data_IF_486498889559
#
_entry.id   IF_486498889559
#
_cell.length_a   1.000
_cell.length_b   1.000
_cell.length_c   1.000
_cell.angle_alpha   90.00
_cell.angle_beta   90.00
_cell.angle_gamma   90.00
#
_symmetry.space_group_name_H-M   'P 1'
#
loop_
_entity.id
_entity.type
_entity.pdbx_description
1 polymer ?
#
# COMPACT_ATOMS: atom_id res chain seq x y z
N UNK A 1 -22.32 11.96 -8.16
CA UNK A 1 -23.56 11.51 -7.27
C UNK A 1 -23.87 10.18 -6.93
N UNK A 2 -24.21 9.15 -7.94
CA UNK A 2 -24.15 7.40 -7.81
C UNK A 2 -23.29 6.77 -6.88
N UNK A 3 -21.99 7.21 -7.14
CA UNK A 3 -20.91 6.49 -6.20
C UNK A 3 -21.26 6.41 -4.74
N UNK A 4 -20.88 8.09 -4.70
CA UNK A 4 -21.30 8.89 -3.15
C UNK A 4 -22.87 8.47 -2.57
N UNK A 5 -23.51 8.20 -3.13
CA UNK A 5 -24.84 7.40 -2.78
C UNK A 5 -24.64 6.26 -2.15
N UNK A 6 -23.63 5.80 -2.93
CA UNK A 6 -23.89 3.60 -3.04
C UNK A 6 -22.94 3.68 -1.74
N UNK A 7 -21.69 4.55 -2.00
CA UNK A 7 -20.70 4.68 -0.42
C UNK A 7 -21.98 4.65 1.04
N UNK A 8 -22.36 6.30 0.79
CA UNK A 8 -23.41 6.59 1.99
C UNK A 8 -24.20 5.40 2.96
N UNK A 9 -24.56 4.60 1.57
CA UNK A 9 -25.58 3.29 1.81
C UNK A 9 -25.02 1.68 2.55
N UNK A 10 -23.52 2.08 2.06
CA UNK A 10 -22.40 0.86 2.67
C UNK A 10 -22.43 1.00 4.39
N UNK A 11 -22.60 2.16 4.59
CA UNK A 11 -22.07 2.37 6.21
C UNK A 11 -23.50 1.77 6.82
N UNK A 12 -25.01 1.85 6.26
CA UNK A 12 -26.18 1.55 6.89
C UNK A 12 -26.91 0.18 6.88
N UNK A 13 -25.42 -0.91 5.77
CA UNK A 13 -25.82 -2.39 5.41
C UNK A 13 -25.45 -3.29 6.78
N UNK A 14 -26.47 -4.26 7.01
CA UNK A 14 -26.23 -4.83 8.15
C UNK A 14 -24.83 -5.61 8.23
N UNK A 15 -24.03 -5.79 8.86
CA UNK A 15 -22.86 -6.77 9.41
C UNK A 15 -22.22 -7.75 8.36
N UNK A 16 -23.66 -8.73 8.63
CA UNK A 16 -23.82 -10.19 8.00
C UNK A 16 -23.58 -9.93 6.10
N UNK A 17 -24.66 -8.65 5.81
CA UNK A 17 -24.05 -8.61 4.44
C UNK A 17 -23.14 -8.38 3.29
N UNK A 18 -22.33 -7.25 4.67
CA UNK A 18 -21.25 -6.48 3.95
C UNK A 18 -20.18 -7.85 4.09
N UNK A 19 -20.37 -8.05 5.29
CA UNK A 19 -19.02 -9.61 5.35
C UNK A 19 -19.70 -10.76 4.07
N UNK A 20 -20.82 -10.86 3.40
CA UNK A 20 -21.08 -11.98 2.61
C UNK A 20 -20.62 -11.42 1.47
N UNK A 21 -20.60 -10.26 1.04
CA UNK A 21 -20.48 -9.47 0.12
C UNK A 21 -18.66 -9.95 -0.10
N UNK A 22 -17.98 -9.10 1.11
CA UNK A 22 -16.55 -8.82 1.20
C UNK A 22 -15.70 -9.94 0.98
N UNK A 23 -16.49 -11.15 1.54
CA UNK A 23 -15.78 -13.30 0.89
C UNK A 23 -14.73 -13.07 0.37
N UNK A 24 -14.78 -12.25 -1.20
CA UNK A 24 -14.32 -12.53 -1.74
C UNK A 24 -13.53 -11.83 -2.16
N UNK A 25 -12.82 -10.72 -1.51
CA UNK A 25 -11.93 -9.54 -1.29
C UNK A 25 -11.44 -9.77 -0.25
N UNK A 26 -11.36 -10.45 0.99
CA UNK A 26 -11.06 -10.26 2.34
C UNK A 26 -10.82 -11.89 2.46
N UNK A 27 -9.33 -12.08 2.76
CA UNK A 27 -9.11 -13.17 2.92
C UNK A 27 -9.85 -13.61 4.78
N UNK A 28 -10.32 -13.34 5.65
CA UNK A 28 -11.03 -13.41 6.51
C UNK A 28 -11.10 -12.74 7.65
N UNK A 29 -11.31 -12.99 8.80
CA UNK A 29 -11.38 -11.87 10.05
C UNK A 29 -10.35 -12.62 11.41
N UNK A 30 -9.60 -12.98 10.68
CA UNK A 30 -8.62 -13.88 11.73
C UNK A 30 -7.10 -14.32 10.38
N UNK A 31 -6.13 -14.15 11.32
CA UNK A 31 -5.32 -14.70 10.93
C UNK A 31 -4.94 -15.54 10.56
N UNK A 32 -5.77 -16.81 11.05
CA UNK A 32 -5.74 -18.13 10.75
C UNK A 32 -6.87 -17.98 9.47
N UNK A 33 -7.44 -17.30 8.95
CA UNK A 33 -8.44 -17.44 7.67
C UNK A 33 -7.22 -17.38 6.71
N UNK A 34 -6.73 -15.75 6.87
CA UNK A 34 -5.20 -15.47 5.71
C UNK A 34 -4.22 -16.67 5.30
N UNK A 35 -4.05 -17.16 6.36
CA UNK A 35 -3.00 -18.13 6.58
C UNK A 35 -3.72 -19.39 5.45
N UNK A 36 -4.99 -19.54 5.70
CA UNK A 36 -5.62 -20.75 4.94
C UNK A 36 -5.57 -20.28 3.73
N UNK A 37 -5.86 -19.30 3.38
CA UNK A 37 -5.85 -18.81 1.41
C UNK A 37 -4.93 -18.57 1.07
N UNK A 38 -3.66 -18.23 2.23
CA UNK A 38 -2.39 -18.06 1.34
C UNK A 38 -1.69 -19.52 0.93
N UNK A 39 -1.81 -20.96 1.94
CA UNK A 39 -1.70 -21.95 1.24
C UNK A 39 -2.21 -22.65 0.15
N UNK A 40 -3.35 -21.93 0.18
CA UNK A 40 -4.25 -22.19 -0.83
C UNK A 40 -3.36 -21.55 -2.36
N UNK A 41 -2.83 -20.33 -2.41
CA UNK A 41 -2.81 -19.27 -3.20
C UNK A 41 -1.27 -19.50 -3.48
N UNK A 42 -0.04 -20.01 -2.62
CA UNK A 42 1.26 -20.59 -2.97
C UNK A 42 1.28 -21.60 -3.86
N UNK A 43 0.26 -22.92 -3.41
CA UNK A 43 0.25 -23.95 -4.87
C UNK A 43 -0.41 -23.36 -6.21
N UNK A 44 -0.53 -22.13 -6.22
CA UNK A 44 -0.49 -21.50 -7.84
C UNK A 44 0.67 -20.92 -7.94
N UNK A 45 1.76 -20.75 -7.15
CA UNK A 45 2.76 -19.93 -7.43
C UNK A 45 3.00 -18.65 -6.87
N UNK A 46 1.78 -18.25 -6.63
CA UNK A 46 1.82 -17.02 -5.98
C UNK A 46 2.92 -16.21 -4.25
N UNK A 47 3.24 -15.23 -4.46
CA UNK A 47 3.72 -14.72 -3.55
C UNK A 47 2.99 -13.38 -2.68
N UNK A 48 3.12 -13.16 -1.43
CA UNK A 48 2.21 -12.43 -0.93
C UNK A 48 1.80 -10.72 -0.71
N UNK A 49 1.01 -9.61 -0.45
CA UNK A 49 1.15 -9.16 1.13
C UNK A 49 0.30 -8.87 1.67
N UNK A 50 0.62 -8.42 2.78
CA UNK A 50 -0.98 -8.65 3.90
C UNK A 50 -0.84 -7.46 4.71
N UNK A 51 -2.25 -6.88 4.48
CA UNK A 51 -2.84 -5.72 4.92
C UNK A 51 -3.78 -6.17 6.01
N UNK A 52 -3.35 -5.39 7.17
CA UNK A 52 -4.47 -5.70 8.62
C UNK A 52 -5.37 -4.06 8.53
N UNK A 53 -7.05 -4.91 7.90
CA UNK A 53 -7.92 -4.02 7.89
C UNK A 53 -8.19 -3.51 9.08
N UNK A 54 -8.50 -2.01 8.99
CA UNK A 54 -9.15 -1.95 10.44
C UNK A 54 -9.77 -0.36 10.41
N UNK A 55 -10.41 0.31 11.15
CA UNK A 55 -11.06 1.47 11.03
C UNK A 55 -9.82 2.83 10.87
N UNK A 56 -10.50 4.14 10.66
CA UNK A 56 -9.33 5.02 10.88
C UNK A 56 -9.19 5.46 12.49
N UNK A 57 -8.00 5.24 12.75
CA UNK A 57 -7.66 5.83 14.21
C UNK A 57 -8.26 7.23 14.59
N UNK A 58 -8.86 7.18 15.98
CA UNK A 58 -8.92 8.68 16.72
C UNK A 58 -7.89 8.56 18.09
N UNK A 59 -6.88 7.81 17.90
CA UNK A 59 -5.97 7.89 19.30
C UNK A 59 -4.80 6.90 19.21
N UNK A 60 -3.50 7.30 19.88
CA UNK A 60 -2.41 6.82 19.49
C UNK A 60 -2.26 5.54 20.12
N UNK A 61 -3.35 5.01 21.21
CA UNK A 61 -3.51 3.65 21.96
C UNK A 61 -4.15 2.92 21.05
N UNK A 62 -4.91 3.50 19.50
CA UNK A 62 -5.63 2.50 18.97
C UNK A 62 -4.10 1.96 17.66
N UNK A 63 -3.12 2.73 17.81
CA UNK A 63 -2.34 2.52 16.83
C UNK A 63 -1.20 1.55 17.57
N UNK A 64 -1.31 0.99 18.88
CA UNK A 64 -0.60 -0.16 19.33
C UNK A 64 -1.50 -0.99 19.43
N UNK A 65 -2.83 -1.60 18.82
CA UNK A 65 -3.70 -2.67 18.52
C UNK A 65 -2.72 -3.03 16.89
N UNK A 66 -2.44 -1.80 15.63
CA UNK A 66 -2.31 -2.61 14.51
C UNK A 66 -0.54 -2.90 14.70
N UNK A 67 0.21 -2.95 15.35
CA UNK A 67 1.69 -2.85 16.00
C UNK A 67 1.46 -4.22 16.37
N UNK A 68 0.54 -4.80 17.06
CA UNK A 68 0.84 -6.10 18.14
C UNK A 68 0.07 -6.80 16.47
N UNK A 69 -0.92 -6.98 15.62
CA UNK A 69 -1.15 -7.23 14.70
C UNK A 69 0.28 -7.76 13.75
N UNK A 70 0.06 -6.45 13.49
CA UNK A 70 1.41 -6.64 12.10
C UNK A 70 2.55 -7.63 12.79
N UNK A 71 2.78 -7.46 14.12
CA UNK A 71 3.52 -8.16 14.74
C UNK A 71 3.18 -9.95 14.80
N UNK A 72 2.13 -9.95 15.20
CA UNK A 72 1.32 -11.66 14.64
C UNK A 72 1.53 -12.03 13.37
N UNK A 73 1.17 -11.01 12.02
CA UNK A 73 1.26 -11.22 10.84
C UNK A 73 2.57 -11.95 11.35
N UNK A 74 3.95 -11.06 11.14
CA UNK A 74 5.21 -11.22 10.82
C UNK A 74 5.60 -12.85 11.32
N UNK A 75 5.37 -12.97 12.46
CA UNK A 75 5.05 -14.61 13.26
C UNK A 75 4.61 -15.43 12.68
N UNK A 76 3.46 -15.67 12.12
CA UNK A 76 2.64 -16.62 10.94
C UNK A 76 3.33 -16.57 9.44
N UNK A 77 3.97 -15.21 9.26
CA UNK A 77 4.53 -15.28 7.87
C UNK A 77 5.71 -16.62 8.09
N UNK A 78 6.71 -16.06 9.34
CA UNK A 78 8.12 -16.78 9.56
C UNK A 78 7.93 -18.57 10.00
N UNK A 79 6.60 -18.45 11.06
CA UNK A 79 6.23 -20.32 11.07
C UNK A 79 5.62 -20.89 9.89
N UNK A 80 5.26 -20.43 8.95
CA UNK A 80 4.64 -21.04 7.71
C UNK A 80 5.40 -20.80 6.38
N UNK A 81 6.75 -20.19 6.63
CA UNK A 81 7.77 -20.04 5.39
C UNK A 81 7.44 -19.46 4.18
N UNK A 82 6.24 -18.10 4.19
CA UNK A 82 5.57 -17.67 2.99
C UNK A 82 6.65 -16.76 2.73
N UNK A 83 6.56 -16.67 1.21
CA UNK A 83 7.07 -15.69 0.31
C UNK A 83 5.73 -14.51 0.27
N UNK A 84 5.90 -13.66 1.67
CA UNK A 84 5.53 -12.44 1.82
C UNK A 84 6.21 -11.36 2.62
N UNK A 85 5.20 -10.11 2.30
CA UNK A 85 5.78 -8.72 2.67
C UNK A 85 4.59 -7.86 3.44
N UNK A 86 4.76 -7.11 3.79
CA UNK A 86 3.77 -6.15 4.84
C UNK A 86 2.96 -4.96 4.13
N UNK A 87 1.81 -4.52 3.89
CA UNK A 87 1.27 -3.31 3.54
C UNK A 87 0.71 -2.52 4.21
N UNK A 88 1.51 -1.62 4.90
CA UNK A 88 0.45 -0.51 5.96
C UNK A 88 0.09 0.96 5.50
N UNK A 89 -0.78 1.28 6.23
CA UNK A 89 -1.37 2.72 5.91
C UNK A 89 -0.67 3.31 7.11
N UNK A 90 0.33 4.33 6.69
CA UNK A 90 1.06 5.48 7.72
C UNK A 90 -0.05 5.98 8.91
N UNK A 91 -1.62 6.16 8.10
CA UNK A 91 -2.27 6.99 9.21
C UNK A 91 -2.74 5.79 10.45
N UNK A 92 -3.19 4.40 9.85
CA UNK A 92 -3.30 3.72 11.03
C UNK A 92 -2.10 3.79 12.14
N UNK A 93 -0.85 4.03 12.40
CA UNK A 93 0.18 4.37 13.00
C UNK A 93 0.60 5.57 13.54
N UNK A 94 -0.50 6.74 13.41
CA UNK A 94 -0.58 7.92 14.31
C UNK A 94 0.06 9.19 13.23
N UNK A 95 0.31 8.85 11.92
CA UNK A 95 0.47 9.82 11.49
C UNK A 95 -0.22 10.97 11.18
N UNK A 96 -1.20 11.42 11.27
CA UNK A 96 -2.20 12.57 10.89
C UNK A 96 -2.25 13.18 12.47
N UNK A 97 -2.12 12.48 13.69
CA UNK A 97 -2.56 12.68 15.08
C UNK A 97 -1.33 13.27 15.55
N UNK A 98 0.15 12.51 15.41
CA UNK A 98 1.22 12.97 16.04
C UNK A 98 2.36 12.20 14.97
N UNK A 99 3.03 13.25 14.12
CA UNK A 99 4.14 12.82 13.05
C UNK A 99 5.34 11.87 14.10
N UNK A 100 5.58 12.65 14.95
CA UNK A 100 6.32 11.76 15.39
C UNK A 100 6.46 10.97 15.99
N UNK A 101 5.25 10.98 17.21
CA UNK A 101 4.70 9.34 17.03
C UNK A 101 4.61 7.77 16.20
N UNK A 102 3.93 8.63 15.24
CA UNK A 102 3.51 8.07 14.15
C UNK A 102 5.14 7.32 12.97
N UNK A 103 5.92 8.18 12.95
CA UNK A 103 7.02 7.85 12.27
C UNK A 103 7.76 7.36 13.37
N UNK A 104 8.04 6.95 14.97
CA UNK A 104 8.63 6.17 15.95
C UNK A 104 7.58 4.50 15.62
N UNK A 105 6.60 4.71 15.46
CA UNK A 105 5.69 3.36 15.51
C UNK A 105 5.79 2.74 14.38
N UNK A 106 5.93 3.38 12.78
CA UNK A 106 6.49 2.60 11.39
C UNK A 106 8.24 2.43 11.61
N UNK A 107 8.65 3.20 11.69
CA UNK A 107 9.93 2.74 12.25
C UNK A 107 10.72 1.19 12.64
N UNK A 108 9.40 1.07 14.30
CA UNK A 108 9.29 0.17 14.95
C UNK A 108 9.59 -0.87 14.15
N UNK A 109 8.29 -0.69 13.34
CA UNK A 109 7.65 -2.21 12.77
C UNK A 109 8.68 -2.28 11.11
N UNK A 110 8.69 -1.16 11.02
CA UNK A 110 10.22 -1.68 9.68
C UNK A 110 11.38 -1.88 10.14
N UNK A 111 12.22 -1.94 11.05
CA UNK A 111 13.10 -3.07 11.81
C UNK A 111 12.70 -4.06 12.64
N UNK A 112 11.53 -4.14 12.87
CA UNK A 112 11.25 -6.01 13.51
C UNK A 112 10.56 -6.24 12.21
N UNK A 113 10.48 -6.22 10.97
CA UNK A 113 10.32 -6.76 9.57
C UNK A 113 11.93 -7.08 9.09
N UNK A 114 12.82 -6.07 9.01
CA UNK A 114 13.90 -6.66 8.48
C UNK A 114 14.71 -7.92 9.34
N UNK A 115 14.63 -7.67 10.63
CA UNK A 115 15.27 -8.77 11.59
C UNK A 115 14.60 -10.44 10.77
N UNK A 116 13.61 -10.64 9.97
CA UNK A 116 12.68 -11.56 9.08
C UNK A 116 13.15 -11.52 7.24
N UNK A 117 13.03 -10.77 7.34
CA UNK A 117 13.68 -10.29 5.61
C UNK A 117 12.72 -9.79 4.66
N UNK A 118 11.69 -9.27 5.69
CA UNK A 118 10.82 -8.52 5.19
C UNK A 118 10.49 -7.21 4.76
N UNK A 119 9.47 -7.03 3.22
CA UNK A 119 9.95 -5.64 3.17
C UNK A 119 8.74 -4.91 3.27
N UNK A 120 8.74 -3.95 3.87
CA UNK A 120 7.07 -3.10 4.51
C UNK A 120 6.71 -1.78 3.48
N UNK A 121 5.65 -2.15 2.40
CA UNK A 121 5.41 -0.91 1.40
C UNK A 121 4.30 0.05 2.69
N UNK A 122 4.85 1.38 2.17
CA UNK A 122 3.74 2.33 2.89
C UNK A 122 2.62 2.80 1.50
N UNK A 123 1.07 2.32 1.64
CA UNK A 123 0.39 2.21 0.94
C UNK A 123 0.03 3.92 1.37
N UNK A 124 -0.51 4.59 -0.41
CA UNK A 124 -0.56 5.40 -0.47
C UNK A 124 -2.68 6.01 -0.41
N UNK A 125 -2.45 6.73 0.62
CA UNK A 125 -3.61 7.01 0.97
C UNK A 125 -4.21 8.15 0.11
N UNK A 126 -5.20 9.04 0.64
CA UNK A 126 -5.93 10.68 0.03
C UNK A 126 -4.68 11.71 -0.16
N UNK A 127 -4.71 12.50 -1.53
CA UNK A 127 -3.60 13.24 -1.40
C UNK A 127 -3.12 14.44 -0.27
N UNK A 128 -4.01 14.05 1.05
CA UNK A 128 -3.80 14.76 2.30
C UNK A 128 -2.25 14.30 3.00
N UNK A 129 -2.15 13.20 2.69
CA UNK A 129 -1.16 12.61 3.34
C UNK A 129 0.47 11.76 2.32
N UNK A 130 -0.06 11.95 1.26
CA UNK A 130 1.21 11.99 0.17
C UNK A 130 3.06 12.59 0.13
N UNK A 131 2.62 13.91 0.87
CA UNK A 131 4.14 14.03 0.69
C UNK A 131 4.25 13.48 2.41
N UNK A 132 3.58 13.30 3.61
CA UNK A 132 4.70 12.89 4.85
C UNK A 132 4.20 11.28 4.70
N UNK A 133 3.39 10.84 3.66
CA UNK A 133 4.24 9.21 3.56
C UNK A 133 5.39 8.84 2.87
N UNK A 134 5.68 9.95 1.65
CA UNK A 134 6.88 9.71 1.24
C UNK A 134 8.48 10.41 1.57
N UNK A 135 7.88 11.61 2.54
CA UNK A 135 8.85 11.67 3.49
C UNK A 135 9.62 10.47 4.73
N UNK A 136 8.03 9.46 5.43
CA UNK A 136 8.76 8.97 6.45
C UNK A 136 9.91 7.81 5.44
N UNK A 137 9.31 7.58 3.92
CA UNK A 137 10.37 6.72 3.53
C UNK A 137 11.58 7.51 3.30
N UNK A 138 11.19 8.72 2.92
CA UNK A 138 13.15 8.95 2.90
C UNK A 138 13.57 9.21 4.16
N UNK A 139 13.05 9.53 5.12
CA UNK A 139 13.54 9.64 6.54
C UNK A 139 13.82 8.00 6.90
N UNK A 140 13.26 7.06 6.95
CA UNK A 140 13.53 6.04 7.18
C UNK A 140 15.15 5.36 6.18
N UNK A 141 15.37 5.67 5.06
CA UNK A 141 16.68 5.43 4.49
C UNK A 141 17.76 6.38 4.62
N UNK A 142 17.50 7.76 5.33
CA UNK A 142 18.51 8.51 5.79
C UNK A 142 19.09 7.63 7.21
N UNK A 143 18.27 6.92 8.19
CA UNK A 143 18.55 6.43 9.06
C UNK A 143 19.10 4.77 8.68
N UNK A 144 19.39 4.48 7.16
CA UNK A 144 19.64 3.22 7.23
C UNK A 144 18.93 1.90 6.79
N UNK A 145 17.22 1.72 7.20
CA UNK A 145 16.62 1.12 6.56
C UNK A 145 15.81 0.96 5.77
N UNK A 146 16.39 0.43 4.44
CA UNK A 146 16.29 0.33 3.17
C UNK A 146 15.14 -0.94 2.60
N UNK A 147 14.63 -1.92 3.72
CA UNK A 147 12.93 -2.95 3.45
C UNK A 147 11.96 -1.77 3.73
N UNK A 148 11.80 -0.44 3.10
CA UNK A 148 10.87 0.00 2.91
C UNK A 148 10.42 0.69 1.76
N UNK A 149 9.18 1.17 1.06
CA UNK A 149 9.51 1.77 -0.04
C UNK A 149 7.38 2.27 0.16
N UNK A 150 6.77 3.16 -1.26
CA UNK A 150 5.59 3.29 -1.10
C UNK A 150 5.04 2.76 -2.38
N UNK A 151 3.83 3.60 -2.02
CA UNK A 151 2.91 3.08 -3.41
C UNK A 151 2.86 4.90 -3.99
N UNK A 152 2.62 4.92 -5.28
CA UNK A 152 2.30 6.16 -6.27
C UNK A 152 1.26 5.58 -6.97
N UNK A 153 0.81 6.72 -7.14
CA UNK A 153 -0.98 6.63 -7.74
C UNK A 153 -0.69 7.59 -8.92
N UNK A 154 -0.82 6.72 -10.24
CA UNK A 154 -0.41 7.24 -11.32
C UNK A 154 -1.40 8.35 -12.43
N UNK A 155 -2.50 8.45 -11.64
CA UNK A 155 -3.39 9.25 -11.70
C UNK A 155 -3.43 10.29 -11.45
N UNK A 156 -2.45 10.67 -10.24
CA UNK A 156 -2.19 12.22 -9.99
C UNK A 156 -1.38 13.02 -10.84
N UNK A 157 -1.61 14.34 -10.35
CA UNK A 157 -0.61 15.59 -11.36
C UNK A 157 1.07 15.32 -10.57
N UNK A 158 0.84 15.08 -9.74
CA UNK A 158 2.39 15.19 -8.94
C UNK A 158 3.31 14.12 -9.01
N UNK A 159 2.51 12.75 -9.67
CA UNK A 159 3.52 11.36 -9.86
C UNK A 159 4.59 11.16 -10.26
N UNK A 160 4.68 12.08 -11.36
CA UNK A 160 6.12 12.58 -12.23
C UNK A 160 7.31 12.91 -11.56
N UNK A 161 6.88 13.84 -10.58
CA UNK A 161 7.84 14.56 -9.68
C UNK A 161 8.20 13.53 -8.46
N UNK A 162 7.41 12.80 -8.03
CA UNK A 162 7.34 12.20 -6.99
C UNK A 162 8.31 11.08 -7.34
N UNK A 163 7.93 10.45 -8.38
CA UNK A 163 8.97 9.56 -9.10
C UNK A 163 10.77 10.18 -8.91
N UNK A 164 10.38 11.23 -9.71
CA UNK A 164 11.95 11.53 -9.77
C UNK A 164 12.50 11.67 -8.43
N UNK A 165 12.04 12.19 -7.38
CA UNK A 165 12.64 13.15 -6.19
C UNK A 165 12.50 11.78 -5.22
N UNK A 166 11.82 10.47 -4.97
CA UNK A 166 11.91 9.72 -4.28
C UNK A 166 13.42 9.01 -5.07
N UNK A 167 13.35 8.69 -6.69
CA UNK A 167 14.90 8.31 -7.38
C UNK A 167 15.87 8.80 -7.16
N UNK A 168 15.96 10.16 -6.80
CA UNK A 168 17.20 10.60 -6.85
C UNK A 168 17.70 10.48 -5.38
N UNK A 169 16.61 10.74 -4.41
CA UNK A 169 17.18 10.73 -3.25
C UNK A 169 17.51 9.08 -2.89
N UNK A 170 17.04 8.28 -3.10
CA UNK A 170 17.29 6.84 -2.30
C UNK A 170 17.76 6.21 -3.47
N UNK A 171 18.32 6.09 -4.79
CA UNK A 171 18.79 5.51 -6.04
C UNK A 171 18.21 4.46 -6.00
N UNK A 172 19.25 3.00 -5.95
CA UNK A 172 18.76 1.98 -6.61
C UNK A 172 17.93 0.86 -5.33
N UNK A 173 18.11 1.97 -4.25
CA UNK A 173 16.61 1.07 -3.28
C UNK A 173 15.50 1.97 -3.89
N UNK A 174 15.28 2.91 -4.47
CA UNK A 174 13.67 3.17 -5.32
C UNK A 174 12.85 1.81 -5.06
N UNK A 175 11.64 1.54 -4.63
CA UNK A 175 10.91 0.62 -4.65
C UNK A 175 9.19 1.07 -4.65
N UNK A 176 9.05 1.11 -5.70
CA UNK A 176 7.21 1.59 -6.12
C UNK A 176 6.40 0.26 -5.97
N UNK A 177 4.77 0.59 -5.40
CA UNK A 177 3.88 0.05 -5.90
C UNK A 177 3.56 1.18 -6.64
N UNK A 178 3.10 0.69 -8.31
CA UNK A 178 1.98 1.85 -8.71
C UNK A 178 1.10 1.05 -8.91
N UNK A 179 -0.04 2.19 -8.61
CA UNK A 179 -1.12 1.76 -8.91
C UNK A 179 -1.91 3.06 -9.62
N UNK A 180 -3.05 2.83 -10.29
CA UNK A 180 -4.49 3.63 -10.71
C UNK A 180 -4.35 4.91 -9.71
N UNK A 181 -4.76 4.35 -8.62
CA UNK A 181 -5.25 5.40 -7.44
C UNK A 181 -6.99 5.30 -6.84
N UNK A 182 -7.43 4.79 -5.80
CA UNK A 182 -8.91 4.70 -5.51
C UNK A 182 -9.52 5.90 -4.74
N UNK A 183 -9.03 7.08 -4.42
CA UNK A 183 -9.67 8.18 -4.12
C UNK A 183 -10.54 9.14 -4.27
N UNK A 184 -11.43 9.45 -4.38
CA UNK A 184 -11.96 10.14 -4.82
C UNK A 184 -11.62 12.31 -4.64
N UNK A 185 -10.39 12.11 -6.22
CA UNK A 185 -9.72 13.25 -5.87
C UNK A 185 -10.09 14.41 -7.29
N UNK A 186 -10.09 15.67 -6.74
CA UNK A 186 -10.64 16.69 -7.85
C UNK A 186 -9.55 16.61 -9.03
N UNK A 187 -10.42 17.28 -10.33
CA UNK A 187 -9.60 17.21 -11.53
C UNK A 187 -8.59 17.96 -11.25
N UNK A 188 -8.24 19.33 -10.05
CA UNK A 188 -7.07 20.17 -10.56
C UNK A 188 -5.93 19.32 -10.04
N UNK A 189 -5.80 18.54 -9.31
CA UNK A 189 -4.50 17.61 -9.26
C UNK A 189 -4.81 16.02 -8.95
N UNK A 190 -5.53 15.75 -10.10
CA UNK A 190 -6.03 14.36 -10.55
C UNK A 190 -6.74 14.07 -11.99
N UNK A 191 -5.91 13.43 -12.64
CA UNK A 191 -6.63 13.32 -14.22
C UNK A 191 -8.21 12.37 -13.75
N UNK A 192 -9.22 12.41 -14.29
CA UNK A 192 -10.49 11.76 -13.54
C UNK A 192 -11.35 10.69 -14.84
N UNK A 193 -10.76 10.73 -16.23
CA UNK A 193 -11.40 10.00 -17.19
C UNK A 193 -10.28 8.77 -17.39
N UNK A 194 -11.40 7.91 -17.93
CA UNK A 194 -10.75 6.02 -17.71
C UNK A 194 -9.63 6.39 -18.73
N UNK A 195 -9.57 6.91 -19.53
CA UNK A 195 -8.04 6.98 -20.64
C UNK A 195 -7.16 7.68 -19.88
N UNK A 196 -6.89 9.02 -19.65
CA UNK A 196 -5.91 9.91 -19.08
C UNK A 196 -5.66 8.92 -17.62
N UNK A 197 -6.46 8.25 -16.81
CA UNK A 197 -5.98 7.51 -15.82
C UNK A 197 -5.01 6.11 -15.95
N UNK A 198 -5.44 5.87 -17.12
CA UNK A 198 -4.60 4.51 -17.79
C UNK A 198 -3.45 5.02 -18.59
N UNK A 199 -3.53 5.83 -19.28
CA UNK A 199 -2.33 6.07 -20.06
C UNK A 199 -1.30 6.80 -18.55
N UNK A 200 -1.42 7.42 -17.75
CA UNK A 200 -0.67 7.94 -16.85
C UNK A 200 -0.30 7.01 -15.61
N UNK A 201 -1.02 6.01 -15.40
CA UNK A 201 -0.51 4.87 -14.97
C UNK A 201 0.82 4.27 -15.85
N UNK A 202 0.57 4.12 -16.92
CA UNK A 202 1.05 3.87 -17.86
C UNK A 202 2.64 4.42 -17.89
N UNK A 203 2.84 5.57 -17.90
CA UNK A 203 3.99 6.62 -17.89
C UNK A 203 4.54 6.96 -16.62
N UNK A 204 4.01 6.20 -15.49
CA UNK A 204 4.62 6.50 -14.08
C UNK A 204 5.04 5.05 -13.94
N UNK A 205 4.52 3.91 -14.41
CA UNK A 205 5.15 2.82 -14.81
C UNK A 205 6.54 3.05 -15.56
N UNK A 206 6.71 3.10 -16.56
CA UNK A 206 7.79 3.24 -17.71
C UNK A 206 8.72 4.34 -16.65
N UNK A 207 8.41 5.42 -16.04
CA UNK A 207 9.28 6.14 -15.72
C UNK A 207 10.09 5.78 -14.43
N UNK A 208 8.83 5.23 -13.65
CA UNK A 208 9.88 4.66 -12.66
C UNK A 208 11.02 3.01 -12.71
N UNK A 209 10.31 2.39 -14.06
CA UNK A 209 11.72 1.62 -14.21
C UNK A 209 12.93 2.60 -15.45
N UNK A 210 12.36 3.11 -16.00
CA UNK A 210 13.89 4.10 -16.54
C UNK A 210 14.36 4.27 -15.60
N UNK A 211 13.91 4.93 -14.44
CA UNK A 211 14.93 5.66 -13.43
C UNK A 211 15.68 4.44 -12.54
N UNK A 212 15.46 2.68 -13.31
CA UNK A 212 16.20 1.92 -12.00
C UNK A 212 15.26 1.55 -10.52
N UNK A 213 13.62 2.18 -10.29
CA UNK A 213 13.46 1.61 -9.47
C UNK A 213 13.02 0.08 -9.70
N UNK A 214 12.86 -0.66 -8.68
CA UNK A 214 11.84 -1.95 -8.78
C UNK A 214 10.20 -1.33 -8.49
N UNK A 215 9.52 -2.15 -9.33
CA UNK A 215 8.30 -1.70 -9.37
C UNK A 215 7.27 -3.00 -9.21
N UNK A 216 6.61 -2.82 -8.51
CA UNK A 216 5.29 -3.22 -8.31
C UNK A 216 4.06 -3.28 -9.22
N UNK A 217 3.93 -3.57 -10.07
CA UNK A 217 2.73 -3.44 -11.19
C UNK A 217 1.04 -3.83 -10.31
N UNK A 218 0.52 -2.80 -9.70
CA UNK A 218 -0.65 -3.23 -9.20
C UNK A 218 -1.59 -2.91 -9.99
N UNK A 219 -2.46 -4.06 -11.16
CA UNK A 219 -3.27 -3.48 -11.96
C UNK A 219 -3.88 -4.63 -12.26
N UNK A 220 -5.19 -4.78 -12.60
CA UNK A 220 -6.24 -6.08 -12.99
C UNK A 220 -6.95 -4.95 -14.20
N UNK A 221 -6.42 -4.45 -14.54
CA UNK A 221 -6.70 -3.92 -16.28
C UNK A 221 -5.32 -4.54 -17.21
N UNK A 222 -6.14 -5.14 -18.37
CA UNK A 222 -5.17 -6.19 -19.08
C UNK A 222 -4.85 -5.20 -20.34
N UNK A 223 -5.16 -4.14 -20.24
CA UNK A 223 -4.14 -2.88 -21.31
C UNK A 223 -2.90 -2.30 -20.49
N UNK A 224 -3.26 -2.42 -19.31
CA UNK A 224 -1.52 -2.03 -18.31
C UNK A 224 -0.96 -2.94 -18.25
N UNK A 225 -1.40 -4.17 -17.78
CA UNK A 225 -0.71 -5.20 -17.58
C UNK A 225 0.19 -5.71 -18.86
N UNK A 226 -0.66 -5.91 -20.39
CA UNK A 226 0.09 -5.81 -21.74
C UNK A 226 1.23 -4.63 -22.09
N UNK A 227 0.38 -3.40 -21.59
CA UNK A 227 1.91 -2.49 -21.62
C UNK A 227 3.12 -2.28 -20.97
N UNK A 228 2.75 -2.65 -19.69
CA UNK A 228 3.90 -3.08 -18.86
C UNK A 228 4.68 -4.41 -19.28
N UNK A 229 4.01 -5.58 -19.49
CA UNK A 229 5.11 -6.33 -19.96
C UNK A 229 6.06 -5.95 -21.58
N UNK A 230 5.47 -5.17 -22.21
CA UNK A 230 6.78 -4.50 -23.54
C UNK A 230 7.60 -3.51 -22.95
N UNK A 231 7.57 -3.02 -21.63
CA UNK A 231 8.14 -1.94 -21.52
C UNK A 231 9.38 -2.53 -20.21
N UNK A 232 9.07 -3.41 -19.85
CA UNK A 232 9.94 -4.96 -19.08
C UNK A 232 11.34 -4.83 -19.88
#
# INVERSE_FOLDING_TARGET
MLSKLIVAMTLRMPRWFVRWVSRRYVAGSNLDDAVTVMKRLESEGACFTIDVLGEEISSLDEAQFFLDEYVRVMKAIVENDFDANLSIKPTAFGLLIDKDKGMENIESLVRQAAEHDMFVRLDMEDHRVTTETIQVVLDLHEKGLTNVGTVLQGRLHRTPDDIVEVGDAIGPNADYRICKGIYLEPEEIAYTTRTDIRDKTNDAIRMALEHGAYVGIASHDVPVVDYSLEVL
#
